data_IF_093711431546
#
_entry.id   IF_093711431546
#
_cell.length_a   1.000
_cell.length_b   1.000
_cell.length_c   1.000
_cell.angle_alpha   90.00
_cell.angle_beta   90.00
_cell.angle_gamma   90.00
#
_symmetry.space_group_name_H-M   'P 1'
#
loop_
_entity.id
_entity.type
_entity.pdbx_description
1 polymer ?
#
# COMPACT_ATOMS: atom_id res chain seq x y z
N UNK A 1 13.19 11.01 2.44
CA UNK A 1 11.95 10.05 2.82
C UNK A 1 11.71 9.05 1.55
N UNK A 2 11.75 9.52 0.52
CA UNK A 2 11.20 8.66 -0.63
C UNK A 2 12.36 7.43 -1.24
N UNK A 3 13.81 7.71 -1.05
CA UNK A 3 14.35 6.73 -1.04
C UNK A 3 14.13 5.87 -0.52
N UNK A 4 13.76 5.63 1.21
CA UNK A 4 13.69 4.91 2.10
C UNK A 4 12.66 4.19 2.23
N UNK A 5 11.32 4.97 1.14
CA UNK A 5 9.86 4.53 1.28
C UNK A 5 9.77 3.86 -0.19
N UNK A 6 9.92 3.89 -1.11
CA UNK A 6 9.83 3.33 -3.03
C UNK A 6 10.47 1.58 -2.47
N UNK A 7 11.24 1.40 -1.77
CA UNK A 7 11.39 -0.03 -1.82
C UNK A 7 10.80 -0.67 -1.58
N UNK A 8 10.10 -0.05 -0.03
CA UNK A 8 9.01 -0.74 1.03
C UNK A 8 7.71 -0.74 0.00
N UNK A 9 7.18 0.70 -1.00
CA UNK A 9 6.01 0.15 -1.55
C UNK A 9 6.18 -0.44 -2.77
N UNK A 10 7.26 -0.71 -3.73
CA UNK A 10 7.38 -1.69 -4.23
C UNK A 10 6.90 -2.98 -3.89
N UNK A 11 7.82 -3.40 -2.94
CA UNK A 11 7.54 -4.82 -2.31
C UNK A 11 5.85 -4.86 -2.10
N UNK A 12 5.19 -3.60 -1.07
CA UNK A 12 3.57 -3.29 -0.93
C UNK A 12 3.19 -3.74 -2.10
N UNK A 13 3.15 -3.29 -3.33
CA UNK A 13 2.27 -3.62 -4.19
C UNK A 13 2.66 -5.19 -4.75
N UNK A 14 3.86 -5.44 -4.63
CA UNK A 14 4.29 -6.76 -5.42
C UNK A 14 3.35 -7.76 -4.40
N UNK A 15 3.69 -7.88 -3.00
CA UNK A 15 2.83 -8.60 -1.80
C UNK A 15 1.09 -9.03 -2.37
N UNK A 16 0.68 -7.56 -2.14
CA UNK A 16 -0.84 -7.32 -2.63
C UNK A 16 -1.15 -8.18 -3.88
N UNK A 17 -0.26 -7.92 -4.78
CA UNK A 17 -0.61 -8.45 -6.34
C UNK A 17 -0.80 -9.75 -6.08
N UNK A 18 0.16 -10.77 -5.52
CA UNK A 18 0.35 -11.85 -4.85
C UNK A 18 -0.63 -12.26 -4.05
N UNK A 19 -0.97 -11.69 -3.38
CA UNK A 19 -2.55 -11.47 -2.34
C UNK A 19 -3.69 -12.77 -3.20
N UNK A 20 -3.51 -11.51 -3.98
CA UNK A 20 -4.57 -11.20 -5.35
C UNK A 20 -5.06 -12.75 -5.50
N UNK A 21 -3.56 -12.94 -6.12
CA UNK A 21 -3.20 -14.55 -7.08
C UNK A 21 -3.51 -15.98 -6.20
N UNK A 22 -2.95 -15.43 -4.87
CA UNK A 22 -3.51 -16.72 -4.12
C UNK A 22 -5.12 -17.47 -3.72
N UNK A 23 -5.20 -15.81 -2.99
CA UNK A 23 -7.11 -16.00 -3.07
C UNK A 23 -7.68 -16.71 -3.90
N UNK A 24 -7.35 -15.81 -5.78
CA UNK A 24 -8.00 -16.56 -6.60
C UNK A 24 -7.76 -18.09 -6.80
N UNK A 25 -6.69 -18.57 -6.87
CA UNK A 25 -6.34 -19.80 -6.75
C UNK A 25 -6.97 -20.86 -5.55
N UNK A 26 -7.02 -20.44 -4.75
CA UNK A 26 -7.87 -21.22 -3.31
C UNK A 26 -9.33 -20.95 -3.70
N UNK A 27 -9.61 -20.07 -4.43
CA UNK A 27 -11.36 -20.17 -4.63
C UNK A 27 -11.64 -21.30 -5.58
N UNK A 28 -10.40 -21.41 -7.05
CA UNK A 28 -10.36 -22.40 -7.74
C UNK A 28 -10.24 -23.85 -6.79
N UNK A 29 -9.87 -24.09 -6.28
CA UNK A 29 -9.10 -25.57 -6.19
C UNK A 29 -10.27 -25.87 -4.48
N UNK A 30 -10.66 -25.05 -3.77
CA UNK A 30 -12.36 -25.20 -3.01
C UNK A 30 -13.43 -25.40 -3.71
N UNK A 31 -13.24 -25.12 -5.01
CA UNK A 31 -14.15 -24.99 -6.02
C UNK A 31 -14.46 -26.69 -6.84
N UNK A 32 -12.99 -27.01 -6.89
CA UNK A 32 -12.59 -28.73 -7.52
C UNK A 32 -12.51 -29.86 -6.11
N UNK A 33 -13.43 -29.99 -5.23
CA UNK A 33 -13.21 -30.70 -4.19
C UNK A 33 -12.84 -31.88 -4.11
N UNK A 34 -12.56 -32.40 -5.71
CA UNK A 34 -12.81 -34.11 -5.61
C UNK A 34 -11.49 -34.78 -5.67
N UNK A 35 -10.90 -34.57 -5.51
CA UNK A 35 -9.13 -34.97 -5.43
C UNK A 35 -8.08 -35.06 -4.11
N UNK A 36 -7.59 -35.97 -3.86
CA UNK A 36 -6.26 -35.76 -2.93
C UNK A 36 -5.65 -34.74 -3.24
N UNK A 37 -5.23 -34.40 -4.56
CA UNK A 37 -4.16 -33.34 -4.96
C UNK A 37 -5.23 -32.01 -4.27
N UNK A 38 -6.64 -32.07 -4.31
CA UNK A 38 -6.84 -30.79 -3.96
C UNK A 38 -6.74 -30.68 -2.60
N UNK A 39 -6.64 -31.61 -1.73
CA UNK A 39 -6.47 -30.94 -0.58
C UNK A 39 -5.49 -30.45 -0.12
N UNK A 40 -3.78 -30.96 -0.74
CA UNK A 40 -2.71 -30.82 -0.93
C UNK A 40 -2.37 -29.16 -1.16
N UNK A 41 -2.83 -29.06 -2.65
CA UNK A 41 -3.09 -27.64 -3.06
C UNK A 41 -3.25 -26.73 -2.29
N UNK A 42 -4.71 -26.93 -1.09
CA UNK A 42 -5.49 -25.87 -0.30
C UNK A 42 -4.56 -25.80 0.75
N UNK A 43 -3.85 -26.74 1.61
CA UNK A 43 -3.09 -26.39 2.53
C UNK A 43 -1.55 -25.87 1.88
N UNK A 44 -1.14 -26.01 0.80
CA UNK A 44 -0.07 -25.07 0.00
C UNK A 44 -0.15 -23.82 -0.10
N UNK A 45 -1.45 -23.85 -0.25
CA UNK A 45 -1.83 -21.82 -0.70
C UNK A 45 -2.18 -21.34 0.70
N UNK A 46 -2.95 -22.30 1.74
CA UNK A 46 -3.15 -21.67 2.83
C UNK A 46 -1.80 -20.93 3.26
N UNK A 47 -0.59 -22.02 3.31
CA UNK A 47 0.76 -21.40 4.02
C UNK A 47 1.45 -20.26 3.33
N UNK A 48 0.97 -20.29 2.01
CA UNK A 48 1.48 -19.03 1.69
C UNK A 48 0.61 -18.08 1.78
N UNK A 49 -0.52 -18.20 1.77
CA UNK A 49 -1.49 -17.12 2.08
C UNK A 49 -0.59 -16.26 3.59
N UNK A 50 -0.64 -17.64 4.50
CA UNK A 50 -0.36 -17.09 5.90
C UNK A 50 1.35 -16.25 5.56
N UNK A 51 2.35 -16.93 4.98
CA UNK A 51 3.34 -16.11 4.81
C UNK A 51 3.29 -14.84 4.42
N UNK A 52 2.74 -14.48 3.10
CA UNK A 52 2.17 -13.16 2.61
C UNK A 52 1.12 -12.57 3.32
N UNK A 53 0.44 -12.62 4.50
CA UNK A 53 -0.30 -11.94 5.28
C UNK A 53 1.07 -11.60 6.65
N UNK A 54 1.96 -12.38 6.76
CA UNK A 54 2.92 -11.73 7.79
C UNK A 54 3.93 -10.51 6.93
N UNK A 55 4.16 -10.56 5.87
CA UNK A 55 5.23 -9.84 5.08
C UNK A 55 4.26 -8.39 4.71
N UNK A 56 3.15 -8.47 4.48
CA UNK A 56 2.22 -7.73 4.18
C UNK A 56 2.30 -6.60 5.77
N UNK A 57 1.64 -7.30 6.95
CA UNK A 57 1.84 -7.20 8.01
C UNK A 57 3.17 -6.31 8.43
N UNK A 58 4.18 -6.81 8.10
CA UNK A 58 5.83 -5.64 8.38
C UNK A 58 5.82 -4.45 7.46
N UNK A 59 5.14 -5.03 6.36
CA UNK A 59 5.29 -3.72 5.56
C UNK A 59 4.76 -2.50 5.72
N UNK A 60 3.50 -3.12 5.97
CA UNK A 60 2.51 -1.80 6.66
C UNK A 60 3.10 -1.19 8.27
N UNK A 61 3.71 -2.28 8.91
CA UNK A 61 4.42 -1.93 9.89
C UNK A 61 5.36 -0.74 9.91
N UNK A 62 6.41 -1.59 8.58
CA UNK A 62 7.62 -0.07 8.22
C UNK A 62 6.92 0.72 7.80
N UNK A 63 6.07 1.08 7.29
CA UNK A 63 5.58 2.39 6.69
C UNK A 63 5.15 2.71 7.36
N UNK A 64 4.14 2.72 8.62
CA UNK A 64 3.61 3.08 10.21
C UNK A 64 5.05 4.13 10.79
N UNK A 65 5.95 3.38 10.97
CA UNK A 65 7.37 3.85 11.78
C UNK A 65 7.86 5.29 10.94
N UNK A 66 7.44 5.42 9.52
CA UNK A 66 8.19 6.30 8.65
C UNK A 66 6.50 7.55 8.71
N UNK A 67 5.66 7.18 9.75
CA UNK A 67 4.52 8.32 9.51
C UNK A 67 3.72 8.54 8.09
N UNK A 68 3.68 7.17 7.43
CA UNK A 68 2.66 7.06 6.17
C UNK A 68 1.58 6.17 6.46
N UNK A 69 0.44 6.95 6.28
CA UNK A 69 -0.97 6.15 5.69
C UNK A 69 -0.82 5.96 4.25
N UNK A 70 -0.79 4.30 4.32
CA UNK A 70 -1.31 3.61 3.00
C UNK A 70 -3.13 3.60 2.52
N UNK A 71 -3.35 4.43 1.30
CA UNK A 71 -4.62 4.30 1.48
C UNK A 71 -5.04 3.73 -0.06
N UNK A 72 -4.09 2.97 -0.99
CA UNK A 72 -4.48 2.03 -2.09
C UNK A 72 -3.22 1.33 -1.86
N UNK A 73 -2.67 -0.28 -1.60
CA UNK A 73 -1.86 -1.28 -1.68
C UNK A 73 -1.23 -1.34 -2.97
N UNK A 74 -2.91 -1.55 -3.80
CA UNK A 74 -2.68 -2.24 -5.50
C UNK A 74 -1.76 -0.86 -5.94
N UNK A 75 -2.40 -0.12 -6.08
CA UNK A 75 -1.38 1.10 -6.68
C UNK A 75 -0.21 2.15 -6.21
N UNK A 76 0.35 1.64 -4.40
CA UNK A 76 1.29 2.23 -3.74
C UNK A 76 1.27 3.60 -3.28
N UNK A 77 -0.43 3.92 -3.14
CA UNK A 77 -0.69 5.20 -2.94
C UNK A 77 -0.73 5.59 -1.53
N UNK A 78 0.08 6.92 -1.02
CA UNK A 78 0.35 6.81 0.59
C UNK A 78 -0.05 8.50 0.57
N UNK A 79 -0.30 8.69 1.98
CA UNK A 79 -0.72 9.90 2.45
C UNK A 79 0.66 9.99 3.90
N UNK A 80 1.11 11.06 3.72
CA UNK A 80 1.76 11.56 4.57
C UNK A 80 1.69 12.86 5.73
N UNK A 81 1.74 13.29 6.99
CA UNK A 81 1.09 14.81 7.36
C UNK A 81 2.16 15.70 6.99
N UNK A 82 2.01 17.24 6.97
CA UNK A 82 2.16 18.16 6.50
C UNK A 82 2.04 19.16 7.00
N UNK A 83 2.79 20.30 7.09
CA UNK A 83 2.31 22.07 7.56
C UNK A 83 1.73 22.77 6.30
N UNK A 84 0.80 23.41 6.09
CA UNK A 84 0.73 24.23 5.14
C UNK A 84 0.41 25.80 5.92
N UNK A 85 1.40 26.18 6.15
CA UNK A 85 1.10 27.78 7.31
C UNK A 85 0.71 26.82 8.30
N UNK A 86 0.04 27.17 8.93
CA UNK A 86 -0.83 27.24 10.38
C UNK A 86 -1.62 25.67 9.96
N UNK A 87 -2.28 25.91 8.85
CA UNK A 87 -2.83 24.26 8.70
C UNK A 87 -2.21 22.86 8.67
N UNK A 88 -2.57 21.71 8.86
CA UNK A 88 -2.26 20.31 9.37
C UNK A 88 -2.59 20.09 7.67
N UNK A 89 -2.28 19.30 7.10
CA UNK A 89 -2.50 18.38 5.37
C UNK A 89 -1.68 17.08 5.19
N UNK A 90 -2.24 16.75 4.14
CA UNK A 90 -1.52 15.53 3.88
C UNK A 90 -0.57 16.14 2.44
N UNK A 91 0.48 15.21 2.45
CA UNK A 91 1.15 15.03 1.17
C UNK A 91 0.45 14.12 1.00
N UNK A 92 0.63 13.57 -0.59
CA UNK A 92 0.47 12.74 -1.36
C UNK A 92 0.90 11.74 -2.15
N UNK A 93 1.57 10.87 -2.66
CA UNK A 93 2.42 10.15 -3.28
C UNK A 93 2.02 8.78 -3.77
N UNK A 94 1.87 8.75 -4.87
CA UNK A 94 1.75 7.63 -5.62
C UNK A 94 3.14 6.71 -6.86
N UNK A 95 3.39 5.57 -6.48
CA UNK A 95 4.35 4.92 -6.46
C UNK A 95 4.59 4.91 -8.16
N UNK A 96 5.46 5.65 -8.88
CA UNK A 96 6.01 5.49 -10.29
C UNK A 96 5.88 7.12 -10.27
N UNK A 97 5.57 7.91 -9.62
CA UNK A 97 5.60 9.20 -9.16
C UNK A 97 7.70 9.55 -8.87
N UNK A 98 8.27 10.51 -9.97
CA UNK A 98 9.20 10.48 -9.26
C UNK A 98 9.80 11.13 -7.94
N UNK A 99 8.78 12.29 -7.28
CA UNK A 99 9.02 12.95 -6.52
C UNK A 99 7.23 13.36 -5.94
N UNK A 100 7.17 14.10 -4.57
CA UNK A 100 5.67 14.18 -3.86
C UNK A 100 5.30 15.76 -4.81
N UNK A 101 4.09 15.72 -5.34
CA UNK A 101 3.92 16.53 -6.26
C UNK A 101 2.33 17.11 -5.93
N UNK A 102 1.95 16.53 -4.91
CA UNK A 102 0.39 16.78 -4.79
C UNK A 102 0.17 16.88 -2.61
N UNK A 103 -0.65 17.47 -2.52
CA UNK A 103 -1.24 17.75 -0.98
C UNK A 103 -2.65 17.49 -1.17
N UNK A 104 -3.10 17.79 -0.23
CA UNK A 104 -4.92 17.42 0.05
C UNK A 104 -5.35 18.01 1.72
N UNK A 105 -5.81 18.56 2.00
CA UNK A 105 -6.63 18.55 2.99
C UNK A 105 -6.95 17.86 3.76
N UNK A 106 -6.98 17.85 5.07
CA UNK A 106 -7.82 16.58 6.24
C UNK A 106 -8.62 15.51 5.80
N UNK A 107 -9.60 16.24 5.05
CA UNK A 107 -10.98 16.08 5.15
C UNK A 107 -11.26 15.25 3.66
N UNK A 108 -10.26 16.08 3.00
CA UNK A 108 -10.18 15.08 1.48
C UNK A 108 -9.80 14.05 1.12
N UNK A 109 -10.15 13.53 -0.24
CA UNK A 109 -8.94 11.86 -0.29
C UNK A 109 -8.47 12.62 -1.21
N UNK A 110 -7.89 11.14 -2.09
CA UNK A 110 -7.15 11.36 -3.65
C UNK A 110 -8.39 12.33 -4.45
N UNK A 111 -8.94 12.25 -4.39
CA UNK A 111 -9.84 13.22 -5.54
C UNK A 111 -9.84 14.16 -5.23
N UNK A 112 -9.35 15.30 -4.07
CA UNK A 112 -9.06 16.44 -3.62
C UNK A 112 -7.65 16.65 -3.43
N UNK A 113 -6.46 16.40 -4.06
CA UNK A 113 -5.29 16.37 -4.10
C UNK A 113 -5.27 17.85 -5.58
N UNK A 114 -4.08 18.30 -4.80
CA UNK A 114 -3.58 19.45 -5.69
C UNK A 114 -2.27 19.72 -5.34
N UNK A 115 -1.61 20.47 -6.77
CA UNK A 115 -0.34 20.65 -6.78
C UNK A 115 0.90 21.23 -5.68
N UNK A 116 1.81 20.75 -5.09
CA UNK A 116 2.94 21.48 -4.72
C UNK A 116 3.47 22.70 -5.20
N UNK A 117 3.25 22.75 -6.30
CA UNK A 117 3.66 23.92 -6.96
C UNK A 117 3.21 25.38 -6.86
N UNK A 118 2.07 25.08 -6.69
CA UNK A 118 1.34 26.45 -6.19
C UNK A 118 1.50 26.86 -4.42
N UNK A 119 1.80 25.40 -3.44
CA UNK A 119 1.74 25.80 -1.84
C UNK A 119 3.19 25.69 -1.74
N UNK A 120 4.45 26.96 -2.03
CA UNK A 120 5.66 27.05 -1.56
C UNK A 120 5.96 26.39 -0.47
N UNK A 121 5.49 27.29 0.78
CA UNK A 121 5.29 26.63 2.04
C UNK A 121 5.68 25.86 3.11
N UNK A 122 5.18 24.68 2.28
CA UNK A 122 4.86 23.31 2.67
C UNK A 122 6.04 22.59 3.05
N UNK A 123 5.88 22.12 4.51
CA UNK A 123 6.75 21.46 5.23
C UNK A 123 6.10 20.10 5.64
N UNK A 124 6.91 19.09 5.88
CA UNK A 124 7.11 17.69 5.71
C UNK A 124 6.71 17.45 7.76
N UNK A 125 6.12 16.90 8.64
CA UNK A 125 6.00 16.68 9.86
C UNK A 125 6.97 15.76 10.01
#
# INVERSE_FOLDING_TARGET
MLPALRPLLIELTDRHAEREQLDELLVEVEQDDKSRGSMRDRLELEVRLDENLAELKQLFEALARHGVEVKDPAIGLIDFHAQRGAELVYLCYKLGEPEVTHWHPLDDGYRGRKPLESEPDMLKI
#
